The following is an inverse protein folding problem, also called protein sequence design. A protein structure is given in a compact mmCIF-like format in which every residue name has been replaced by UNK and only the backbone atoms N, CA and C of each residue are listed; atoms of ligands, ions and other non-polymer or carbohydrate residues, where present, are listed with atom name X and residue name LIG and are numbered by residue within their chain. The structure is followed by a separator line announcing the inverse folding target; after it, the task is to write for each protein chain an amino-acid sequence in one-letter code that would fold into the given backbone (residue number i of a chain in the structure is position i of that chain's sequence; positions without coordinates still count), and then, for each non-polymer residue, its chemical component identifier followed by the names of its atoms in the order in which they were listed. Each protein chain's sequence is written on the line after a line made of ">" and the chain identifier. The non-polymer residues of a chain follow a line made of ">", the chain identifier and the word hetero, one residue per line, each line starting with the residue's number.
data_IF_710834358025
#
_entry.id   IF_710834358025
#
_cell.length_a   1.000
_cell.length_b   1.000
_cell.length_c   1.000
_cell.angle_alpha   90.00
_cell.angle_beta   90.00
_cell.angle_gamma   90.00
#
_symmetry.space_group_name_H-M   'P 1'
#
loop_
_entity.id
_entity.type
_entity.pdbx_description
1 polymer ?
#
# COMPACT_ATOMS: atom_id res chain seq x y z
N UNK A 1 24.58 10.50 17.66
CA UNK A 1 24.32 11.33 19.03
C UNK A 1 22.99 10.68 19.29
N UNK A 2 22.26 9.48 20.29
CA UNK A 2 21.23 9.51 20.02
C UNK A 2 19.94 10.49 20.95
N UNK A 3 19.11 10.79 19.87
CA UNK A 3 18.18 12.05 20.53
C UNK A 3 17.19 11.46 21.97
N UNK A 4 17.20 11.95 23.02
CA UNK A 4 16.30 11.40 23.81
C UNK A 4 14.84 11.91 23.88
N UNK A 5 13.75 11.67 23.86
CA UNK A 5 12.72 12.08 23.96
C UNK A 5 12.50 12.47 25.30
N UNK A 6 12.51 13.63 25.82
CA UNK A 6 11.92 13.69 27.16
C UNK A 6 10.51 13.82 27.23
N UNK A 7 9.81 12.90 28.15
CA UNK A 7 8.25 12.56 28.37
C UNK A 7 8.16 12.88 29.43
N UNK A 8 7.06 13.79 29.54
CA UNK A 8 6.99 14.39 30.92
C UNK A 8 6.17 13.41 31.54
N UNK A 9 6.22 13.18 33.25
CA UNK A 9 5.88 12.00 34.13
C UNK A 9 3.89 11.85 33.96
N UNK A 10 3.49 13.20 33.97
CA UNK A 10 1.94 13.23 33.39
C UNK A 10 1.56 12.98 32.26
N UNK A 11 2.40 12.68 31.36
CA UNK A 11 2.14 12.33 30.39
C UNK A 11 2.15 10.49 30.12
N UNK A 12 3.35 10.02 31.15
CA UNK A 12 3.61 8.51 31.13
C UNK A 12 2.25 7.58 31.99
N UNK A 13 1.29 8.62 33.42
CA UNK A 13 0.53 8.19 33.59
C UNK A 13 -0.62 8.21 33.32
N UNK A 14 -0.60 9.38 32.07
CA UNK A 14 -1.89 9.15 31.90
C UNK A 14 -2.13 7.48 30.70
N UNK A 15 -1.14 7.58 30.08
CA UNK A 15 -0.54 6.41 28.92
C UNK A 15 -0.55 5.53 29.95
N UNK A 16 -0.35 4.89 31.09
CA UNK A 16 -0.28 3.82 31.88
C UNK A 16 -2.19 3.45 32.11
N UNK A 17 -2.76 4.59 31.98
CA UNK A 17 -4.29 4.50 32.96
C UNK A 17 -5.02 4.41 31.27
N UNK A 18 -4.71 3.92 29.51
CA UNK A 18 -4.78 3.86 28.81
C UNK A 18 -5.32 5.26 28.05
N UNK A 19 -5.41 6.26 28.34
CA UNK A 19 -5.57 7.31 27.93
C UNK A 19 -4.42 7.69 26.76
N UNK A 20 -5.15 7.88 25.37
CA UNK A 20 -4.33 8.23 24.52
C UNK A 20 -4.00 9.94 24.89
N UNK A 21 -2.40 10.36 24.19
CA UNK A 21 -2.11 11.63 24.14
C UNK A 21 -1.96 12.02 23.26
N UNK A 22 -2.14 13.56 22.59
CA UNK A 22 -2.18 14.09 21.43
C UNK A 22 -0.55 14.25 21.02
N UNK A 23 -0.43 14.23 19.59
CA UNK A 23 0.95 13.87 19.08
C UNK A 23 1.46 12.39 18.90
N UNK A 24 0.34 11.42 19.03
CA UNK A 24 0.48 9.45 18.48
C UNK A 24 1.41 9.20 19.39
N UNK A 25 1.74 9.25 20.97
CA UNK A 25 2.35 8.64 21.99
C UNK A 25 0.80 7.83 22.40
N UNK A 26 1.29 6.09 22.12
CA UNK A 26 0.61 4.97 22.63
C UNK A 26 1.56 4.08 23.62
N UNK A 27 0.91 3.73 24.36
CA UNK A 27 1.37 2.11 25.03
C UNK A 27 0.76 1.13 24.81
N UNK A 28 1.36 0.36 24.22
CA UNK A 28 0.92 -1.17 23.53
C UNK A 28 0.49 -2.06 25.59
N UNK A 29 -0.60 -2.22 25.47
CA UNK A 29 -1.01 -2.92 26.60
C UNK A 29 -0.63 -4.45 26.90
N UNK A 30 -0.27 -4.87 25.46
CA UNK A 30 0.38 -6.81 25.90
C UNK A 30 1.88 -6.93 26.07
N UNK A 31 2.59 -5.47 25.53
CA UNK A 31 4.03 -5.52 25.31
C UNK A 31 4.50 -4.83 26.54
N UNK A 32 3.55 -3.77 26.84
CA UNK A 32 4.17 -2.70 27.49
C UNK A 32 4.86 -0.90 27.19
N UNK A 33 5.34 -1.32 25.84
CA UNK A 33 5.94 -0.17 24.93
C UNK A 33 5.39 0.42 24.44
N UNK A 34 6.19 1.51 24.82
CA UNK A 34 5.83 3.25 24.07
C UNK A 34 5.67 3.64 23.25
N UNK A 35 5.25 3.83 22.40
CA UNK A 35 5.06 3.86 20.26
C UNK A 35 4.44 5.69 20.32
N UNK A 36 5.70 6.01 19.79
CA UNK A 36 5.30 7.49 18.88
C UNK A 36 5.09 7.66 17.61
N UNK A 37 3.98 7.78 17.38
CA UNK A 37 3.04 7.81 16.02
C UNK A 37 3.38 9.21 15.15
N UNK A 38 4.57 9.94 15.25
CA UNK A 38 4.63 11.40 14.59
C UNK A 38 3.81 11.36 13.25
N UNK A 39 2.70 12.12 13.03
CA UNK A 39 2.18 12.06 12.11
C UNK A 39 2.68 11.57 10.70
N UNK A 40 2.25 10.55 9.64
CA UNK A 40 2.41 10.01 8.36
C UNK A 40 3.86 10.66 7.52
N UNK A 41 4.83 9.61 7.75
CA UNK A 41 5.63 8.77 6.62
C UNK A 41 6.10 7.63 7.07
N UNK A 42 5.46 6.72 7.66
CA UNK A 42 5.94 5.85 6.92
C UNK A 42 5.73 4.91 5.61
N UNK A 43 6.87 4.97 4.74
CA UNK A 43 6.39 4.34 3.15
C UNK A 43 6.02 2.87 3.28
N UNK A 44 4.71 2.57 3.21
CA UNK A 44 4.50 1.10 3.31
C UNK A 44 5.24 1.06 2.37
N UNK A 45 6.22 -0.18 2.45
CA UNK A 45 6.79 -1.05 1.79
C UNK A 45 6.15 -2.30 1.34
N UNK A 46 5.13 -1.92 0.80
CA UNK A 46 4.33 -2.78 0.52
C UNK A 46 5.30 -3.22 -1.28
N UNK A 47 6.16 -4.36 -0.90
CA UNK A 47 6.68 -4.92 -2.36
C UNK A 47 5.50 -5.62 -2.88
N UNK A 48 4.84 -4.07 -3.86
CA UNK A 48 3.83 -5.25 -4.86
C UNK A 48 4.67 -5.41 -6.02
N UNK A 49 4.57 -7.10 -6.61
CA UNK A 49 5.29 -7.77 -7.46
C UNK A 49 4.19 -7.09 -8.92
N UNK A 50 5.21 -6.40 -9.41
CA UNK A 50 4.67 -6.30 -11.19
C UNK A 50 4.81 -7.80 -11.77
N UNK A 51 3.61 -7.94 -12.15
CA UNK A 51 3.16 -8.78 -12.89
C UNK A 51 2.94 -9.06 -14.59
N UNK A 52 2.61 -8.15 -14.95
CA UNK A 52 3.17 -7.49 -16.18
C UNK A 52 3.10 -6.30 -16.39
N UNK A 53 3.72 -5.66 -16.94
CA UNK A 53 4.09 -4.04 -17.48
C UNK A 53 3.08 -4.29 -19.15
N UNK A 54 1.97 -3.11 -18.94
CA UNK A 54 1.19 -3.00 -20.02
C UNK A 54 1.33 -1.35 -21.07
N UNK A 55 0.87 -1.58 -22.01
CA UNK A 55 1.65 -0.21 -22.71
C UNK A 55 1.28 1.06 -22.65
N UNK A 56 0.44 1.15 -21.64
CA UNK A 56 -0.62 2.58 -20.96
C UNK A 56 -0.45 1.94 -19.46
N UNK A 57 0.15 1.20 -18.79
CA UNK A 57 -0.04 0.90 -17.39
C UNK A 57 0.35 -0.41 -16.96
N UNK A 58 -0.03 -1.32 -16.40
CA UNK A 58 0.48 -2.44 -15.33
C UNK A 58 -0.52 -3.05 -14.61
N UNK A 59 -0.23 -4.42 -14.58
CA UNK A 59 -0.92 -4.98 -14.11
C UNK A 59 0.14 -5.48 -12.57
N UNK A 60 -0.08 -5.52 -11.06
CA UNK A 60 0.39 -5.69 -9.92
C UNK A 60 -0.10 -6.23 -9.13
N UNK A 61 0.85 -7.54 -8.46
CA UNK A 61 0.21 -8.31 -7.23
C UNK A 61 0.49 -7.91 -5.88
N UNK A 62 -0.76 -7.67 -5.32
CA UNK A 62 -0.10 -7.34 -3.77
C UNK A 62 -0.97 -8.46 -2.79
N UNK A 63 -0.24 -8.94 -1.54
CA UNK A 63 -0.63 -10.15 -1.07
C UNK A 63 -1.95 -10.14 -1.20
N UNK A 64 -3.25 -9.53 -0.90
CA UNK A 64 -4.38 -10.12 -0.74
C UNK A 64 -5.10 -9.48 -2.38
N UNK A 65 -4.59 -8.85 -2.88
CA UNK A 65 -5.02 -8.31 -4.51
C UNK A 65 -4.46 -8.10 -5.72
N UNK A 66 -4.98 -8.47 -6.82
CA UNK A 66 -4.76 -8.09 -7.66
C UNK A 66 -4.92 -6.24 -7.81
N UNK A 67 -4.07 -5.56 -8.57
CA UNK A 67 -4.62 -4.38 -9.19
C UNK A 67 -3.92 -4.14 -10.41
N UNK A 68 -5.23 -3.49 -11.20
CA UNK A 68 -5.02 -3.23 -12.55
C UNK A 68 -4.94 -1.74 -12.99
N UNK A 69 -4.31 -1.37 -13.60
CA UNK A 69 -3.80 0.40 -13.79
C UNK A 69 -3.67 0.39 -15.04
N UNK A 70 -4.66 1.43 -15.84
CA UNK A 70 -4.48 1.85 -17.18
C UNK A 70 -4.77 3.14 -17.27
N UNK A 71 -3.75 3.99 -17.69
CA UNK A 71 -3.84 5.79 -18.05
C UNK A 71 -3.82 6.05 -19.60
N UNK A 72 -4.84 5.63 -20.58
CA UNK A 72 -5.06 6.18 -21.77
C UNK A 72 -4.90 7.96 -22.06
N UNK A 73 -4.36 7.95 -23.04
CA UNK A 73 -4.31 10.00 -23.49
C UNK A 73 -5.85 9.80 -23.95
N UNK A 74 -6.61 11.33 -23.95
CA UNK A 74 -7.56 11.91 -24.19
C UNK A 74 -7.83 11.95 -25.93
N UNK A 75 -6.69 12.70 -25.95
CA UNK A 75 -6.58 13.24 -27.15
C UNK A 75 -6.79 11.96 -28.76
N UNK A 76 -7.02 10.60 -28.15
CA UNK A 76 -7.32 9.63 -29.50
C UNK A 76 -8.57 9.27 -29.60
N UNK A 77 -9.60 10.22 -28.74
CA UNK A 77 -11.30 10.15 -29.14
C UNK A 77 -11.51 8.54 -28.17
N UNK A 78 -12.89 9.35 -27.45
CA UNK A 78 -13.87 8.26 -26.92
C UNK A 78 -13.44 6.52 -27.24
N UNK A 79 -14.24 6.48 -28.42
CA UNK A 79 -13.63 5.02 -29.29
C UNK A 79 -12.35 4.53 -29.50
N UNK A 80 -11.51 4.99 -29.64
CA UNK A 80 -10.19 4.56 -29.47
C UNK A 80 -10.17 4.07 -27.97
N UNK A 81 -9.93 4.99 -27.55
CA UNK A 81 -9.95 4.88 -25.95
C UNK A 81 -10.17 3.56 -25.31
N UNK A 82 -12.12 3.32 -25.62
CA UNK A 82 -12.50 2.08 -25.22
C UNK A 82 -11.74 0.94 -26.09
N UNK A 83 -11.47 0.66 -27.31
CA UNK A 83 -10.55 -0.28 -27.99
C UNK A 83 -9.27 -0.63 -26.87
N UNK A 84 -8.79 0.55 -26.84
CA UNK A 84 -7.25 0.28 -26.19
C UNK A 84 -7.68 -0.37 -24.43
N UNK A 85 -8.31 0.59 -24.03
CA UNK A 85 -8.92 -0.23 -22.34
C UNK A 85 -9.27 -1.54 -22.72
N UNK A 86 -9.89 -1.77 -23.26
CA UNK A 86 -10.61 -3.45 -23.64
C UNK A 86 -9.03 -4.07 -23.96
N UNK A 87 -8.27 -3.91 -24.78
CA UNK A 87 -6.93 -4.67 -25.61
C UNK A 87 -6.14 -4.69 -24.48
N UNK A 88 -5.85 -3.68 -22.93
CA UNK A 88 -5.05 -3.89 -22.01
C UNK A 88 -5.30 -4.80 -21.20
N UNK A 89 -6.73 -4.55 -20.89
CA UNK A 89 -7.49 -5.73 -19.81
C UNK A 89 -7.38 -6.57 -20.61
N UNK A 90 -7.61 -7.28 -21.96
CA UNK A 90 -7.13 -8.88 -22.17
C UNK A 90 -6.08 -9.02 -22.23
N UNK A 91 -5.35 -8.62 -21.98
CA UNK A 91 -3.69 -8.21 -22.02
C UNK A 91 -3.39 -9.38 -20.61
N UNK A 92 -3.77 -8.58 -19.94
CA UNK A 92 -3.17 -8.39 -18.10
C UNK A 92 -3.95 -9.78 -17.37
N UNK A 93 -5.88 -9.58 -18.30
CA UNK A 93 -6.06 -11.10 -18.05
C UNK A 93 -5.53 -12.42 -18.56
N UNK A 94 -4.69 -12.71 -19.95
CA UNK A 94 -3.69 -13.43 -20.41
C UNK A 94 -2.63 -13.76 -19.43
N UNK A 95 -2.08 -12.25 -18.83
CA UNK A 95 -0.82 -12.84 -18.16
C UNK A 95 -1.30 -13.33 -16.66
N UNK A 96 -2.57 -13.22 -15.73
CA UNK A 96 -2.91 -14.13 -14.94
C UNK A 96 -3.24 -15.54 -15.46
N UNK A 97 -3.89 -15.53 -16.36
CA UNK A 97 -4.00 -17.48 -16.88
C UNK A 97 -2.34 -18.34 -17.06
N UNK A 98 -1.60 -17.39 -17.31
CA UNK A 98 -0.39 -17.81 -17.35
C UNK A 98 0.62 -18.06 -16.21
N UNK A 99 0.51 -17.30 -15.46
CA UNK A 99 1.00 -17.38 -14.42
C UNK A 99 0.41 -18.66 -13.12
N UNK A 100 -0.87 -18.44 -13.64
CA UNK A 100 -1.80 -19.34 -12.70
C UNK A 100 -1.01 -21.09 -13.37
N UNK A 101 -1.14 -21.37 -14.57
CA UNK A 101 -0.66 -22.50 -15.23
C UNK A 101 0.89 -22.93 -15.01
N UNK A 102 1.86 -21.70 -14.43
CA UNK A 102 3.30 -21.60 -14.66
C UNK A 102 3.18 -22.58 -12.84
N UNK A 103 2.09 -21.90 -11.78
CA UNK A 103 2.03 -21.68 -10.54
C UNK A 103 1.64 -23.27 -10.93
N UNK A 104 0.89 -23.98 -11.37
CA UNK A 104 0.29 -25.66 -11.18
C UNK A 104 0.98 -26.49 -11.42
N UNK A 105 2.37 -26.11 -12.16
CA UNK A 105 3.28 -27.14 -12.90
C UNK A 105 4.31 -27.57 -11.90
#
# INVERSE_FOLDING_TARGET
>A
MRKYVEIPLEVMERLVEGKCVEGSLRRDEWTGKVTFRAYQRQPRDRHERVVCQLENGWLKESPQRYKFYNSVRKDLGRRMVDVVMHRELNTAMQALEIEEILDNV
#
